data_IF_481698936705
#
_entry.id   IF_481698936705
#
_cell.length_a   1.000
_cell.length_b   1.000
_cell.length_c   1.000
_cell.angle_alpha   90.00
_cell.angle_beta   90.00
_cell.angle_gamma   90.00
#
_symmetry.space_group_name_H-M   'P 1'
#
loop_
_entity.id
_entity.type
_entity.pdbx_description
1 polymer ?
#
# COMPACT_ATOMS: atom_id res chain seq x y z
N UNK A 1 -0.46 20.91 -39.37
CA UNK A 1 -1.10 21.58 -37.96
C UNK A 1 0.10 21.18 -36.43
N UNK A 2 0.47 19.79 -37.28
CA UNK A 2 1.30 18.31 -36.19
C UNK A 2 2.38 19.31 -36.42
N UNK A 3 3.15 19.71 -37.15
CA UNK A 3 4.29 20.46 -37.87
C UNK A 3 4.65 21.85 -36.31
N UNK A 4 3.59 22.53 -36.65
CA UNK A 4 3.59 23.95 -36.09
C UNK A 4 3.73 23.78 -34.62
N UNK A 5 2.85 22.53 -33.91
CA UNK A 5 3.08 22.22 -32.18
C UNK A 5 4.24 21.84 -31.93
N UNK A 6 5.23 20.51 -32.89
CA UNK A 6 6.53 20.76 -32.24
C UNK A 6 7.08 21.90 -32.50
N UNK A 7 7.51 22.86 -33.67
CA UNK A 7 7.87 24.16 -33.29
C UNK A 7 7.97 25.21 -32.08
N UNK A 8 6.61 25.31 -31.84
CA UNK A 8 6.39 26.07 -30.19
C UNK A 8 7.15 25.19 -29.56
N UNK A 9 7.05 23.84 -28.68
CA UNK A 9 7.58 23.31 -28.09
C UNK A 9 9.41 23.43 -28.07
N UNK A 10 10.03 23.39 -28.98
CA UNK A 10 11.10 23.49 -29.42
C UNK A 10 11.60 25.33 -29.02
N UNK A 11 10.84 25.99 -28.98
CA UNK A 11 11.26 27.47 -28.73
C UNK A 11 10.77 27.71 -27.04
N UNK A 12 9.82 27.06 -26.88
CA UNK A 12 9.93 27.25 -25.46
C UNK A 12 11.00 27.04 -24.56
N UNK A 13 11.41 25.50 -25.20
CA UNK A 13 12.67 25.03 -24.50
C UNK A 13 14.06 25.65 -24.89
N UNK A 14 14.06 26.43 -25.56
CA UNK A 14 15.18 27.33 -25.98
C UNK A 14 15.31 28.14 -24.70
N UNK A 15 14.18 29.05 -24.50
CA UNK A 15 13.59 30.21 -23.57
C UNK A 15 13.99 29.92 -22.33
N UNK A 16 13.47 28.41 -22.14
CA UNK A 16 13.25 28.40 -20.57
C UNK A 16 14.17 27.59 -20.13
N UNK A 17 15.36 27.08 -20.87
CA UNK A 17 16.66 26.47 -20.77
C UNK A 17 16.04 24.82 -20.34
N UNK A 18 15.15 24.60 -20.67
CA UNK A 18 14.77 23.32 -20.29
C UNK A 18 14.23 22.19 -20.91
N UNK A 19 14.84 20.90 -20.63
CA UNK A 19 14.50 19.59 -21.19
C UNK A 19 12.68 19.45 -21.66
N UNK A 20 12.90 19.06 -23.14
CA UNK A 20 11.29 19.03 -23.41
C UNK A 20 10.01 17.96 -22.75
N UNK A 21 11.12 17.04 -22.10
CA UNK A 21 9.73 16.61 -21.48
C UNK A 21 9.84 17.27 -19.74
N UNK A 22 10.29 18.06 -19.39
CA UNK A 22 9.79 18.81 -18.48
C UNK A 22 8.70 19.76 -19.00
N UNK A 23 8.75 20.81 -20.35
CA UNK A 23 8.09 21.52 -20.74
C UNK A 23 6.88 20.86 -20.91
N UNK A 24 6.36 19.51 -21.37
CA UNK A 24 5.24 18.77 -21.80
C UNK A 24 4.81 18.48 -20.48
N UNK A 25 5.09 18.44 -19.52
CA UNK A 25 4.74 18.47 -18.80
C UNK A 25 4.10 19.46 -17.52
N UNK A 26 4.92 20.45 -17.74
CA UNK A 26 4.44 21.63 -17.46
C UNK A 26 2.85 22.10 -18.24
N UNK A 27 3.17 21.43 -19.24
CA UNK A 27 1.66 21.90 -20.27
C UNK A 27 0.57 21.27 -20.01
N UNK A 28 0.90 19.89 -19.33
CA UNK A 28 -0.02 19.05 -19.23
C UNK A 28 -0.79 19.10 -17.71
N UNK A 29 -0.21 19.90 -17.16
CA UNK A 29 -0.19 20.40 -15.07
C UNK A 29 -0.95 21.75 -15.72
N UNK A 30 -0.63 22.76 -16.61
CA UNK A 30 -1.26 24.07 -16.40
C UNK A 30 -3.10 23.85 -17.23
N UNK A 31 -3.71 22.65 -17.28
CA UNK A 31 -4.52 22.78 -17.71
C UNK A 31 -5.82 23.24 -16.40
N UNK A 32 -6.63 24.43 -16.49
CA UNK A 32 -7.80 24.25 -15.57
C UNK A 32 -8.13 23.15 -14.86
N UNK A 33 -8.60 23.12 -13.86
CA UNK A 33 -9.32 22.04 -13.06
C UNK A 33 -10.59 22.10 -13.20
N UNK A 34 -11.67 21.71 -13.45
CA UNK A 34 -12.58 21.27 -13.97
C UNK A 34 -13.72 21.22 -12.71
N UNK A 35 -14.67 22.05 -12.74
CA UNK A 35 -15.91 21.61 -11.09
C UNK A 35 -16.36 20.45 -11.68
N UNK A 36 -16.21 19.81 -9.99
CA UNK A 36 -17.32 18.42 -9.98
C UNK A 36 -18.68 19.02 -9.79
N UNK A 37 -19.09 20.02 -9.92
CA UNK A 37 -20.47 20.78 -10.26
C UNK A 37 -20.81 20.85 -11.45
N UNK A 38 -19.84 21.00 -12.00
CA UNK A 38 -19.96 20.56 -13.67
C UNK A 38 -21.29 19.63 -14.07
N UNK A 39 -22.61 20.05 -14.88
CA UNK A 39 -23.55 19.10 -15.21
C UNK A 39 -23.45 18.11 -16.59
N UNK A 40 -23.72 16.91 -16.47
CA UNK A 40 -23.29 16.20 -17.40
C UNK A 40 -24.40 15.75 -18.01
N UNK A 41 -24.85 16.03 -19.35
CA UNK A 41 -26.05 15.49 -20.28
C UNK A 41 -26.71 16.67 -20.16
N UNK A 42 -28.28 16.67 -20.68
CA UNK A 42 -29.24 17.05 -20.46
C UNK A 42 -30.10 17.20 -19.39
N UNK A 43 -29.72 16.96 -18.60
CA UNK A 43 -30.32 16.52 -16.92
C UNK A 43 -29.82 17.30 -15.99
N UNK A 44 -30.89 18.26 -14.83
CA UNK A 44 -29.93 18.91 -14.44
C UNK A 44 -29.31 18.85 -13.12
N UNK A 45 -30.01 17.40 -12.93
CA UNK A 45 -29.62 16.23 -11.64
C UNK A 45 -28.35 15.39 -11.82
N UNK A 46 -27.55 15.75 -12.94
CA UNK A 46 -26.27 14.87 -12.80
C UNK A 46 -24.93 15.80 -12.94
N UNK A 47 -24.28 15.58 -12.11
CA UNK A 47 -22.93 16.31 -12.13
C UNK A 47 -21.50 15.31 -12.04
N UNK A 48 -20.66 16.00 -12.57
CA UNK A 48 -19.10 15.22 -12.47
C UNK A 48 -19.18 14.51 -11.62
N UNK A 49 -19.13 15.05 -10.56
CA UNK A 49 -18.81 14.58 -8.94
C UNK A 49 -19.57 13.40 -8.86
N UNK A 50 -21.00 12.71 -9.25
CA UNK A 50 -21.49 11.91 -9.38
C UNK A 50 -21.15 10.53 -10.16
N UNK A 51 -20.18 10.51 -10.46
CA UNK A 51 -19.24 9.24 -11.37
C UNK A 51 -17.78 9.55 -10.99
N UNK A 52 -17.52 9.93 -9.77
CA UNK A 52 -15.99 9.65 -9.62
C UNK A 52 -16.48 8.95 -8.33
N UNK A 53 -15.84 7.74 -8.52
CA UNK A 53 -15.67 6.66 -7.56
C UNK A 53 -14.32 6.98 -6.40
N UNK A 54 -15.51 6.57 -5.34
CA UNK A 54 -14.29 7.27 -4.30
C UNK A 54 -13.64 5.51 -3.56
N UNK A 55 -12.21 6.09 -4.15
CA UNK A 55 -11.17 4.89 -3.81
C UNK A 55 -10.59 4.97 -2.42
N UNK A 56 -10.53 5.92 -1.76
CA UNK A 56 -9.85 5.99 -0.50
C UNK A 56 -10.71 5.03 0.76
N UNK A 57 -11.84 4.49 0.36
CA UNK A 57 -12.88 3.69 1.27
C UNK A 57 -12.92 2.63 0.64
N UNK A 58 -12.22 1.79 1.24
CA UNK A 58 -12.16 0.02 0.53
C UNK A 58 -13.54 -0.36 1.37
N UNK A 59 -14.62 -1.28 -0.15
CA UNK A 59 -15.19 -1.71 0.12
C UNK A 59 -15.94 -2.70 0.85
N UNK A 60 -16.80 -3.35 1.51
CA UNK A 60 -17.38 -3.84 1.91
C UNK A 60 -16.73 -5.25 2.41
N UNK A 61 -16.53 -5.79 0.75
CA UNK A 61 -16.06 -6.94 0.83
C UNK A 61 -14.28 -7.15 1.33
N UNK A 62 -13.75 -6.08 0.46
CA UNK A 62 -12.25 -5.93 1.23
C UNK A 62 -11.97 -5.71 2.62
N UNK A 63 -12.77 -5.10 3.14
CA UNK A 63 -12.66 -4.87 4.74
C UNK A 63 -13.05 -6.21 5.10
N UNK A 64 -14.05 -6.94 4.67
CA UNK A 64 -14.39 -8.59 5.21
C UNK A 64 -13.25 -9.17 5.12
N UNK A 65 -12.75 -9.29 4.09
CA UNK A 65 -11.41 -10.67 3.58
C UNK A 65 -9.98 -9.43 4.44
N UNK A 66 -10.21 -8.45 4.71
CA UNK A 66 -9.01 -8.06 5.82
C UNK A 66 -9.47 -8.72 6.72
N UNK A 67 -10.32 -8.47 7.36
CA UNK A 67 -10.88 -9.10 8.73
C UNK A 67 -11.01 -10.42 9.15
N UNK A 68 -10.82 -10.99 8.23
CA UNK A 68 -10.66 -12.64 7.95
C UNK A 68 -9.30 -12.99 8.34
N UNK A 69 -8.38 -12.25 6.77
CA UNK A 69 -7.59 -12.29 7.38
C UNK A 69 -6.26 -11.99 8.60
N UNK A 70 -6.89 -11.42 9.35
CA UNK A 70 -6.38 -10.54 10.65
C UNK A 70 -6.70 -11.84 11.08
N UNK A 71 -7.90 -12.66 11.67
CA UNK A 71 -8.50 -13.52 12.40
C UNK A 71 -7.41 -14.79 12.14
N UNK A 72 -7.67 -15.22 11.11
CA UNK A 72 -6.76 -16.20 10.55
C UNK A 72 -5.02 -16.41 10.83
N UNK A 73 -4.24 -14.46 10.63
CA UNK A 73 -3.31 -14.18 11.13
C UNK A 73 -2.91 -15.24 12.67
N UNK A 74 -3.92 -14.07 13.72
CA UNK A 74 -3.74 -14.32 15.08
C UNK A 74 -3.90 -16.23 15.57
N UNK A 75 -5.03 -16.92 14.84
CA UNK A 75 -5.38 -18.12 15.11
C UNK A 75 -4.01 -18.91 14.56
N UNK A 76 -3.32 -18.89 13.60
CA UNK A 76 -1.98 -19.70 13.43
C UNK A 76 -1.11 -18.92 14.45
N UNK A 77 -0.58 -17.94 14.70
CA UNK A 77 0.08 -17.01 15.67
C UNK A 77 0.07 -17.87 17.22
N UNK A 78 -1.21 -17.80 17.61
CA UNK A 78 -1.28 -18.63 18.86
C UNK A 78 -0.99 -19.83 18.76
N UNK A 79 -0.90 -20.58 18.39
CA UNK A 79 -0.25 -22.06 17.84
C UNK A 79 1.69 -21.91 17.89
N UNK A 80 2.13 -20.68 18.00
CA UNK A 80 3.28 -20.78 18.11
C UNK A 80 3.61 -20.08 19.79
N UNK A 81 4.82 -20.55 20.32
CA UNK A 81 5.30 -20.08 22.12
C UNK A 81 4.84 -18.77 22.04
N UNK A 82 4.42 -18.84 23.34
CA UNK A 82 4.49 -16.88 23.30
C UNK A 82 4.95 -16.37 23.63
N UNK A 83 6.60 -16.46 23.27
CA UNK A 83 7.79 -15.35 23.22
C UNK A 83 8.18 -15.29 21.84
N UNK A 84 7.59 -16.69 20.65
CA UNK A 84 7.56 -16.59 19.37
C UNK A 84 6.98 -15.37 18.66
N UNK A 85 5.08 -15.88 19.14
CA UNK A 85 4.23 -14.89 18.37
C UNK A 85 4.51 -13.44 18.96
N UNK A 86 4.75 -13.17 20.39
CA UNK A 86 5.22 -11.81 20.31
C UNK A 86 6.51 -11.09 19.63
N UNK A 87 7.62 -11.98 19.34
CA UNK A 87 8.74 -11.17 18.81
C UNK A 87 8.32 -11.49 16.98
N UNK A 88 7.24 -12.10 16.83
CA UNK A 88 7.07 -11.79 15.30
C UNK A 88 5.73 -10.81 14.93
N UNK A 89 4.63 -10.64 16.05
CA UNK A 89 3.90 -9.28 16.22
C UNK A 89 4.87 -8.47 16.17
N UNK A 90 6.06 -8.07 17.16
CA UNK A 90 7.00 -6.47 16.93
C UNK A 90 7.01 -6.32 15.68
N UNK A 91 7.91 -7.66 15.32
CA UNK A 91 8.98 -7.76 14.09
C UNK A 91 7.72 -7.15 12.70
N UNK A 92 7.00 -7.46 12.42
CA UNK A 92 5.63 -7.35 11.15
C UNK A 92 4.57 -6.54 11.72
N UNK A 93 4.46 -5.63 12.95
CA UNK A 93 3.66 -4.45 13.40
C UNK A 93 2.10 -5.82 13.23
N UNK A 94 2.49 -6.46 13.75
CA UNK A 94 0.68 -7.01 13.44
C UNK A 94 0.01 -6.93 15.03
N UNK A 95 -0.55 -6.24 14.87
CA UNK A 95 -1.89 -5.51 16.06
C UNK A 95 -0.90 -4.79 16.65
N UNK A 96 -0.26 -3.73 16.33
CA UNK A 96 0.69 -2.73 16.02
C UNK A 96 0.49 -1.67 15.60
N UNK A 97 0.86 -0.19 15.63
CA UNK A 97 0.92 0.74 14.60
C UNK A 97 2.05 0.90 13.97
N UNK A 98 3.40 -0.01 14.40
CA UNK A 98 4.58 0.16 13.91
C UNK A 98 5.28 -1.29 13.77
N UNK A 99 5.76 -1.64 12.81
CA UNK A 99 6.95 -2.13 13.22
C UNK A 99 8.27 -2.51 13.77
N UNK A 100 8.84 -3.05 13.87
CA UNK A 100 10.09 -2.86 15.36
C UNK A 100 11.90 -3.64 14.26
N UNK A 101 12.49 -2.91 14.24
CA UNK A 101 14.06 -3.54 14.01
C UNK A 101 14.11 -4.37 15.02
N UNK A 102 15.22 -5.58 14.82
CA UNK A 102 15.77 -7.08 15.39
C UNK A 102 15.99 -6.29 16.79
N UNK A 103 16.86 -4.91 16.76
CA UNK A 103 17.69 -4.39 18.09
C UNK A 103 16.52 -3.83 18.92
N UNK A 104 15.52 -3.26 18.32
CA UNK A 104 14.51 -2.75 19.16
C UNK A 104 13.78 -3.55 20.29
N UNK A 105 13.66 -4.88 19.25
CA UNK A 105 13.06 -6.21 19.89
C UNK A 105 14.02 -6.80 20.87
N UNK A 106 15.25 -6.68 20.37
CA UNK A 106 16.39 -6.88 21.40
C UNK A 106 16.15 -6.56 22.62
N UNK A 107 15.96 -5.37 22.58
CA UNK A 107 16.07 -4.27 24.20
C UNK A 107 14.93 -4.46 24.92
N UNK A 108 13.78 -4.70 24.23
CA UNK A 108 12.29 -5.04 25.14
C UNK A 108 12.80 -6.49 25.68
N UNK A 109 13.13 -7.63 24.28
CA UNK A 109 13.17 -8.95 25.51
C UNK A 109 14.52 -9.09 26.71
N UNK A 110 15.21 -7.88 26.58
CA UNK A 110 16.79 -8.14 26.70
C UNK A 110 17.90 -8.98 26.56
N UNK A 111 17.93 -8.95 25.24
CA UNK A 111 18.75 -10.25 24.36
C UNK A 111 19.60 -9.66 23.11
N UNK A 112 20.21 -10.26 22.49
CA UNK A 112 21.13 -10.03 21.38
C UNK A 112 20.47 -9.70 20.40
N UNK A 113 20.35 -8.66 19.48
CA UNK A 113 19.85 -8.90 18.19
C UNK A 113 19.89 -10.30 17.15
N UNK A 114 20.91 -10.98 17.59
CA UNK A 114 21.21 -12.37 16.84
C UNK A 114 19.99 -12.98 17.62
N UNK A 115 19.82 -13.03 18.75
CA UNK A 115 19.10 -14.12 19.57
C UNK A 115 17.91 -14.07 18.61
N UNK A 116 17.03 -12.62 18.69
CA UNK A 116 15.65 -12.39 17.74
C UNK A 116 16.06 -12.92 16.92
N UNK A 117 16.82 -12.59 15.68
CA UNK A 117 17.03 -13.10 14.67
C UNK A 117 16.61 -15.25 14.32
N UNK A 118 17.40 -15.43 14.99
CA UNK A 118 17.37 -17.28 15.40
C UNK A 118 15.86 -17.50 15.84
N UNK A 119 14.97 -16.78 17.11
CA UNK A 119 13.78 -17.06 17.22
C UNK A 119 13.11 -16.74 16.11
N UNK A 120 13.27 -15.37 15.58
CA UNK A 120 12.10 -15.28 14.21
C UNK A 120 12.42 -16.26 12.92
N UNK A 121 13.66 -17.09 12.98
CA UNK A 121 13.54 -17.86 11.83
C UNK A 121 12.84 -19.38 12.57
N UNK A 122 13.47 -19.72 13.53
CA UNK A 122 12.90 -20.51 14.04
C UNK A 122 10.91 -20.59 14.27
N UNK A 123 10.76 -19.59 14.50
CA UNK A 123 8.82 -18.82 14.27
C UNK A 123 8.75 -19.10 12.91
N UNK A 124 9.01 -18.40 11.80
CA UNK A 124 8.67 -19.04 10.17
C UNK A 124 9.42 -20.05 10.00
N UNK A 125 10.01 -20.87 10.43
CA UNK A 125 9.97 -22.39 10.24
C UNK A 125 8.86 -23.20 10.47
N UNK A 126 8.60 -23.38 11.76
CA UNK A 126 7.06 -24.01 12.01
C UNK A 126 6.23 -23.38 11.21
N UNK A 127 5.79 -21.73 11.18
CA UNK A 127 4.77 -21.51 10.58
C UNK A 127 4.47 -21.88 9.00
N UNK A 128 5.87 -22.52 8.23
CA UNK A 128 6.10 -23.23 7.09
C UNK A 128 5.86 -24.28 7.12
N UNK A 129 5.15 -25.26 7.55
CA UNK A 129 4.85 -26.22 7.81
C UNK A 129 2.98 -26.28 7.45
N UNK A 130 3.01 -27.22 6.66
CA UNK A 130 1.81 -27.45 5.61
C UNK A 130 0.39 -27.09 6.46
N UNK A 131 0.29 -28.25 8.04
CA UNK A 131 -0.48 -27.71 8.70
C UNK A 131 -0.89 -26.29 9.54
N UNK A 132 -0.21 -25.48 9.31
CA UNK A 132 -0.16 -23.84 10.04
C UNK A 132 -0.23 -23.18 8.35
N UNK A 133 0.35 -23.23 7.35
CA UNK A 133 0.28 -22.35 5.94
C UNK A 133 -1.06 -22.65 5.30
N UNK A 134 -1.50 -23.65 5.23
CA UNK A 134 -2.89 -24.17 4.86
C UNK A 134 -4.07 -22.91 4.61
N UNK A 135 -4.13 -22.17 6.66
CA UNK A 135 -4.41 -21.57 6.65
C UNK A 135 -4.92 -20.29 6.11
N UNK A 136 -3.60 -19.55 5.69
CA UNK A 136 -3.08 -18.27 5.37
C UNK A 136 -3.21 -18.56 3.59
N UNK A 137 -3.50 -19.83 3.18
CA UNK A 137 -2.56 -20.04 1.62
C UNK A 137 -4.04 -19.35 0.58
N UNK A 138 -5.30 -19.56 1.17
CA UNK A 138 -6.33 -19.31 1.06
C UNK A 138 -6.47 -17.78 0.08
N UNK A 139 -5.61 -16.73 1.11
CA UNK A 139 -5.55 -15.83 1.28
C UNK A 139 -4.42 -15.30 -0.11
N UNK A 140 -3.63 -15.73 -0.30
CA UNK A 140 -2.40 -15.75 -1.52
C UNK A 140 -2.71 -15.84 -3.12
N UNK A 141 -3.77 -16.48 -3.15
CA UNK A 141 -4.34 -16.93 -4.69
C UNK A 141 -5.57 -16.29 -5.21
N UNK A 142 -5.72 -14.91 -4.58
CA UNK A 142 -6.37 -13.82 -4.93
C UNK A 142 -5.37 -12.77 -5.48
#
# INVERSE_FOLDING_TARGET
SRLSRGLGDVYKRQELDMAEDKVRKVLKIAKEPISMETPIGDDEDSNLGDFIEDTVIHSPMENATDESLHFATDDVLSSLTAREAKVLRMRFGIGMNTDHTLEEVGKQFDVTRERIRQIEAKALRKLRHPARSNHLRSFLDD
#
